data_IF_771817504112
#
_entry.id   IF_771817504112
#
_cell.length_a   1.000
_cell.length_b   1.000
_cell.length_c   1.000
_cell.angle_alpha   90.00
_cell.angle_beta   90.00
_cell.angle_gamma   90.00
#
_symmetry.space_group_name_H-M   'P 1'
#
loop_
_entity.id
_entity.type
_entity.pdbx_description
1 polymer ?
#
# COMPACT_ATOMS: atom_id res chain seq x y z
N UNK A 1 -9.94 -0.55 -12.44
CA UNK A 1 -9.30 -1.68 -13.26
C UNK A 1 -8.25 -2.44 -12.32
N UNK A 2 -7.73 -3.37 -12.24
CA UNK A 2 -7.55 -4.15 -11.48
C UNK A 2 -6.17 -4.46 -11.44
N UNK A 3 -5.30 -3.67 -10.05
CA UNK A 3 -3.57 -3.07 -10.45
C UNK A 3 -2.90 -4.21 -9.55
N UNK A 4 -1.83 -5.18 -10.23
CA UNK A 4 -1.03 -5.95 -9.11
C UNK A 4 -1.11 -4.81 -7.61
N UNK A 5 -1.21 -5.73 -6.49
CA UNK A 5 -0.74 -5.06 -5.04
C UNK A 5 0.49 -5.18 -5.18
N UNK A 6 1.41 -6.43 -5.54
CA UNK A 6 3.16 -5.78 -5.24
C UNK A 6 4.02 -5.04 -6.37
N UNK A 7 3.17 -4.24 -7.29
CA UNK A 7 3.40 -3.36 -8.26
C UNK A 7 3.03 -1.60 -7.33
N UNK A 8 1.59 -1.57 -6.50
CA UNK A 8 1.74 -1.33 -5.79
C UNK A 8 2.46 -0.79 -4.45
N UNK A 9 2.76 -2.24 -3.56
CA UNK A 9 3.72 -2.07 -2.70
C UNK A 9 6.14 -1.44 -3.49
N UNK A 10 6.13 -1.90 -4.58
CA UNK A 10 7.10 -1.26 -5.37
C UNK A 10 7.05 0.08 -5.32
N UNK A 11 5.93 0.62 -5.30
CA UNK A 11 6.03 2.05 -5.65
C UNK A 11 5.72 3.18 -4.63
N UNK A 12 5.37 2.21 -3.53
CA UNK A 12 5.84 3.01 -2.63
C UNK A 12 7.29 3.01 -1.42
N UNK A 13 7.59 1.71 -1.55
CA UNK A 13 8.75 1.21 -1.13
C UNK A 13 10.14 2.60 -1.75
N UNK A 14 9.69 2.31 -3.40
CA UNK A 14 10.48 2.76 -3.95
C UNK A 14 10.58 4.42 -4.48
N UNK A 15 9.47 4.85 -3.75
CA UNK A 15 8.84 6.46 -3.76
C UNK A 15 8.19 6.55 -5.31
N UNK A 16 8.44 5.48 -6.19
CA UNK A 16 7.95 5.77 -7.26
C UNK A 16 6.72 5.78 -7.78
N UNK A 17 5.32 6.51 -6.75
CA UNK A 17 4.03 6.83 -6.76
C UNK A 17 3.65 7.19 -7.98
N UNK A 18 4.19 8.47 -8.37
CA UNK A 18 4.39 9.49 -9.48
C UNK A 18 4.23 8.99 -11.06
N UNK A 19 5.65 7.93 -11.10
CA UNK A 19 5.75 7.48 -12.63
C UNK A 19 4.45 6.13 -12.58
N UNK A 20 4.67 5.85 -11.10
CA UNK A 20 3.44 4.52 -11.75
C UNK A 20 1.87 5.12 -12.05
N UNK A 21 1.65 6.25 -11.35
CA UNK A 21 0.38 7.05 -11.28
C UNK A 21 0.23 7.42 -13.12
N UNK A 22 1.58 7.86 -13.80
CA UNK A 22 1.47 8.28 -15.29
C UNK A 22 0.98 6.54 -15.78
N UNK A 23 2.00 5.54 -15.42
CA UNK A 23 2.05 4.21 -16.01
C UNK A 23 0.51 4.22 -16.00
N UNK A 24 -0.13 4.07 -15.02
CA UNK A 24 -1.61 3.52 -14.80
C UNK A 24 -2.28 4.47 -15.90
N UNK A 25 -2.51 5.62 -15.64
CA UNK A 25 -2.77 6.44 -16.82
C UNK A 25 -3.03 6.03 -18.27
N UNK A 26 -1.61 5.80 -18.60
CA UNK A 26 -1.53 5.25 -20.29
C UNK A 26 -2.01 4.18 -20.00
N UNK A 27 -2.36 3.12 -19.21
CA UNK A 27 -2.76 1.54 -19.14
C UNK A 27 -4.50 1.82 -18.99
N UNK A 28 -4.89 2.90 -18.97
CA UNK A 28 -6.58 3.04 -18.59
C UNK A 28 -6.40 3.46 -20.25
N UNK A 29 -6.19 4.46 -21.02
CA UNK A 29 -6.69 5.04 -21.98
C UNK A 29 -6.19 4.10 -23.42
N UNK A 30 -6.05 2.46 -23.66
CA UNK A 30 -5.99 1.58 -24.36
C UNK A 30 -5.44 0.42 -24.68
N UNK A 31 -5.38 -0.12 -25.30
CA UNK A 31 -4.99 -1.69 -25.68
C UNK A 31 -3.66 -2.18 -25.58
N UNK A 32 -2.69 -0.81 -25.22
CA UNK A 32 -1.17 -0.98 -25.48
C UNK A 32 -0.19 0.10 -25.61
N UNK A 33 -1.09 0.67 -26.66
CA UNK A 33 -0.68 2.06 -27.75
C UNK A 33 -1.34 3.29 -27.29
N UNK A 34 -0.85 4.31 -26.87
CA UNK A 34 -0.88 5.92 -26.67
C UNK A 34 -0.29 6.83 -27.98
N UNK A 35 -0.95 7.66 -28.35
CA UNK A 35 -0.30 8.38 -28.64
C UNK A 35 0.30 9.57 -27.66
N UNK A 36 1.46 10.09 -28.31
CA UNK A 36 2.12 11.07 -27.61
C UNK A 36 2.57 12.41 -28.48
N UNK A 37 1.88 12.90 -29.14
CA UNK A 37 1.70 14.40 -29.42
C UNK A 37 1.24 15.55 -28.37
N UNK A 38 1.41 16.30 -28.33
CA UNK A 38 1.47 17.59 -27.51
C UNK A 38 -0.27 17.92 -27.03
N UNK A 39 -0.85 17.71 -27.81
CA UNK A 39 -2.43 17.24 -27.29
C UNK A 39 -2.75 16.05 -26.23
N UNK A 40 -2.07 15.31 -26.29
CA UNK A 40 -2.29 13.77 -25.39
C UNK A 40 -1.27 14.26 -23.94
N UNK A 41 -0.16 14.77 -24.32
CA UNK A 41 0.51 15.69 -23.12
C UNK A 41 -0.10 16.13 -22.18
N UNK A 42 -0.64 17.36 -22.95
CA UNK A 42 -2.14 18.42 -22.45
C UNK A 42 -3.13 17.79 -21.47
N UNK A 43 -3.76 16.69 -22.25
CA UNK A 43 -4.83 16.21 -21.41
C UNK A 43 -4.34 15.39 -20.29
N UNK A 44 -2.80 14.59 -20.36
CA UNK A 44 -2.43 13.99 -19.24
C UNK A 44 -2.20 15.13 -18.14
N UNK A 45 -1.22 15.88 -18.12
CA UNK A 45 -1.17 16.93 -17.57
C UNK A 45 -2.61 17.25 -16.70
N UNK A 46 -3.67 17.33 -17.14
CA UNK A 46 -4.89 18.12 -16.61
C UNK A 46 -5.74 16.78 -15.79
N UNK A 47 -5.44 15.45 -17.00
CA UNK A 47 -5.96 14.63 -16.04
C UNK A 47 -5.28 13.53 -14.28
N UNK A 48 -3.72 14.13 -14.62
CA UNK A 48 -3.15 13.99 -13.61
C UNK A 48 -3.28 14.83 -12.78
N UNK A 49 -3.50 16.56 -13.02
CA UNK A 49 -3.17 17.30 -11.96
C UNK A 49 -1.88 17.62 -11.99
N UNK A 50 -1.17 17.10 -13.34
CA UNK A 50 0.74 17.44 -13.12
C UNK A 50 0.57 18.96 -13.95
N UNK A 51 0.95 19.97 -12.63
CA UNK A 51 1.01 21.22 -12.96
C UNK A 51 2.28 21.39 -13.71
N UNK A 52 3.58 21.10 -14.33
CA UNK A 52 4.61 21.25 -15.02
C UNK A 52 4.49 20.03 -16.18
N UNK A 53 4.90 20.51 -17.66
CA UNK A 53 4.78 19.54 -18.34
C UNK A 53 6.82 18.80 -18.24
N UNK A 54 7.64 19.47 -17.19
CA UNK A 54 8.65 19.27 -16.21
C UNK A 54 8.75 17.65 -16.39
N UNK A 55 7.81 17.84 -15.18
CA UNK A 55 7.73 16.93 -14.25
C UNK A 55 6.74 15.26 -14.95
N UNK A 56 5.93 15.55 -16.21
CA UNK A 56 5.70 14.49 -16.63
C UNK A 56 6.69 14.15 -17.67
N UNK A 57 7.33 15.01 -18.07
CA UNK A 57 8.40 14.19 -18.87
C UNK A 57 10.00 14.20 -17.97
N UNK A 58 9.62 14.02 -16.56
CA UNK A 58 10.67 12.89 -15.74
C UNK A 58 10.09 11.89 -15.37
N UNK A 59 8.86 12.17 -15.24
CA UNK A 59 8.00 10.65 -15.07
C UNK A 59 8.11 9.67 -15.98
N UNK A 60 8.09 10.30 -17.01
CA UNK A 60 7.58 9.40 -18.47
C UNK A 60 10.00 8.67 -18.75
N UNK A 61 10.26 9.84 -18.76
CA UNK A 61 11.82 9.42 -18.56
C UNK A 61 12.14 8.37 -17.80
N UNK A 62 11.10 8.41 -16.54
CA UNK A 62 12.09 7.15 -15.52
C UNK A 62 11.23 6.16 -16.21
N UNK A 63 9.89 6.04 -16.84
CA UNK A 63 8.90 4.75 -17.12
C UNK A 63 9.83 4.05 -18.74
N UNK A 64 10.61 4.79 -19.72
CA UNK A 64 11.50 4.49 -20.25
C UNK A 64 12.67 4.11 -20.05
N UNK A 65 13.71 4.72 -19.39
CA UNK A 65 14.47 3.93 -18.95
C UNK A 65 14.28 2.77 -17.86
N UNK A 66 13.27 2.42 -17.25
CA UNK A 66 12.87 1.24 -16.55
C UNK A 66 11.97 0.38 -17.16
N UNK A 67 11.80 0.36 -18.48
CA UNK A 67 11.58 -0.51 -19.75
C UNK A 67 9.71 -0.62 -19.22
N UNK A 68 8.82 0.25 -18.40
CA UNK A 68 7.49 -0.12 -18.05
C UNK A 68 7.06 0.22 -19.54
N UNK A 69 7.12 1.56 -20.05
CA UNK A 69 6.89 1.93 -21.26
C UNK A 69 7.64 1.60 -22.63
N UNK A 70 7.60 2.28 -23.91
CA UNK A 70 8.60 2.15 -24.88
C UNK A 70 8.49 3.04 -25.70
N UNK A 71 9.18 3.99 -26.24
CA UNK A 71 8.59 4.90 -27.38
C UNK A 71 8.92 4.41 -29.23
N UNK A 72 8.00 4.75 -30.09
CA UNK A 72 8.13 4.45 -31.40
C UNK A 72 7.89 5.86 -31.57
N UNK A 73 9.22 6.20 -32.21
CA UNK A 73 9.44 7.36 -32.75
C UNK A 73 8.65 8.22 -33.88
N UNK A 74 8.57 7.05 -34.92
CA UNK A 74 7.68 6.70 -36.50
C UNK A 74 6.70 7.72 -36.32
N UNK A 75 5.54 7.15 -35.25
CA UNK A 75 4.22 7.02 -34.84
C UNK A 75 3.78 7.58 -34.14
N UNK A 76 4.87 8.49 -32.71
CA UNK A 76 4.59 9.36 -32.23
C UNK A 76 3.88 8.68 -30.92
N UNK A 77 3.98 7.51 -30.66
CA UNK A 77 2.81 6.41 -30.02
C UNK A 77 3.74 5.98 -28.76
N UNK A 78 3.56 5.69 -27.29
CA UNK A 78 4.32 5.16 -26.33
C UNK A 78 3.51 3.81 -25.98
N UNK A 79 4.24 2.54 -26.55
CA UNK A 79 3.31 1.56 -25.97
C UNK A 79 3.67 1.15 -24.36
N UNK A 80 2.53 0.81 -23.88
CA UNK A 80 2.42 0.63 -22.58
C UNK A 80 1.99 -0.90 -22.14
N UNK A 81 3.42 -1.46 -21.40
CA UNK A 81 3.66 -2.85 -21.34
C UNK A 81 2.69 -3.29 -20.44
N UNK A 82 2.76 -4.63 -20.52
CA UNK A 82 1.41 -5.63 -19.86
C UNK A 82 2.27 -6.01 -18.21
N UNK A 83 1.01 -5.99 -17.34
CA UNK A 83 0.97 -6.76 -16.16
C UNK A 83 1.66 -7.82 -15.92
N UNK A 84 1.97 -8.41 -16.84
CA UNK A 84 2.31 -9.80 -16.93
C UNK A 84 4.22 -9.58 -17.24
N UNK A 85 4.62 -8.86 -18.11
CA UNK A 85 5.95 -8.21 -18.41
C UNK A 85 6.54 -7.37 -17.06
N UNK A 86 5.43 -6.59 -16.08
CA UNK A 86 6.51 -5.96 -15.03
C UNK A 86 6.36 -6.89 -13.76
N UNK A 87 5.14 -8.21 -13.76
CA UNK A 87 5.68 -9.31 -12.79
C UNK A 87 6.70 -10.22 -12.60
N UNK A 88 7.12 -10.46 -14.42
CA UNK A 88 8.36 -11.59 -14.84
C UNK A 88 9.49 -10.59 -14.26
N UNK A 89 9.67 -8.72 -14.43
CA UNK A 89 10.94 -8.19 -14.57
C UNK A 89 11.20 -7.47 -12.85
N UNK A 90 9.83 -7.61 -12.19
CA UNK A 90 10.29 -7.34 -10.83
C UNK A 90 9.65 -8.34 -10.17
N UNK A 91 9.91 -10.17 -10.45
CA UNK A 91 9.43 -10.85 -9.44
C UNK A 91 8.40 -11.01 -8.55
N UNK A 92 7.19 -10.65 -9.21
CA UNK A 92 6.25 -10.79 -8.67
C UNK A 92 5.84 -12.57 -8.17
N UNK A 93 5.44 -12.41 -6.58
CA UNK A 93 4.67 -13.51 -5.60
C UNK A 93 3.49 -13.73 -5.66
N UNK A 94 2.79 -13.27 -6.00
CA UNK A 94 1.05 -12.25 -5.86
C UNK A 94 0.79 -12.14 -6.78
N UNK A 95 -0.14 -13.33 -6.73
CA UNK A 95 -1.16 -12.54 -8.31
C UNK A 95 -2.60 -11.66 -7.67
N UNK A 96 -2.56 -10.94 -6.24
CA UNK A 96 -3.90 -10.54 -5.66
C UNK A 96 -3.47 -9.12 -6.24
N UNK A 97 -4.77 -8.21 -6.71
CA UNK A 97 -4.85 -6.50 -7.37
C UNK A 97 -5.63 -6.15 -6.59
N UNK A 98 -5.89 -4.98 -6.56
CA UNK A 98 -6.30 -4.14 -6.41
C UNK A 98 -7.18 -3.49 -7.28
N UNK A 99 -9.04 -3.69 -7.12
CA UNK A 99 -9.36 -2.39 -7.76
C UNK A 99 -9.52 -1.22 -7.86
N UNK A 100 -9.28 -0.17 -8.37
CA UNK A 100 -9.24 0.88 -8.62
C UNK A 100 -10.56 1.17 -9.79
N UNK A 101 -11.43 1.83 -9.03
CA UNK A 101 -12.85 2.35 -9.58
C UNK A 101 -12.69 3.99 -10.13
N UNK A 102 -12.25 4.57 -9.61
CA UNK A 102 -12.44 6.12 -9.49
C UNK A 102 -11.42 6.30 -11.03
N UNK A 103 -12.33 6.92 -11.89
CA UNK A 103 -11.81 7.33 -13.03
C UNK A 103 -11.02 8.81 -13.25
N UNK A 104 -10.65 9.74 -12.04
CA UNK A 104 -9.72 10.70 -11.53
C UNK A 104 -8.77 9.76 -11.08
N UNK A 105 -7.42 9.92 -10.90
CA UNK A 105 -6.10 9.79 -10.51
C UNK A 105 -5.70 10.84 -9.52
N UNK A 106 -7.21 11.37 -8.67
CA UNK A 106 -6.73 12.57 -7.72
C UNK A 106 -6.18 12.16 -6.31
N UNK A 107 -7.17 10.89 -6.09
CA UNK A 107 -7.37 10.11 -4.99
C UNK A 107 -6.53 8.78 -4.81
N UNK A 108 -5.50 9.18 -6.20
CA UNK A 108 -4.31 8.12 -6.26
C UNK A 108 -3.97 7.73 -4.98
N UNK A 109 -2.95 8.55 -4.66
CA UNK A 109 -2.18 8.28 -3.23
C UNK A 109 -2.58 7.58 -2.29
N UNK A 110 -3.57 8.21 -1.57
CA UNK A 110 -4.54 7.75 -0.50
C UNK A 110 -5.24 6.05 -0.61
N UNK A 111 -5.32 6.02 -1.75
CA UNK A 111 -5.76 4.53 -2.80
C UNK A 111 -4.85 3.74 -2.47
N UNK A 112 -3.52 4.15 -2.88
CA UNK A 112 -2.35 2.77 -2.23
C UNK A 112 -2.32 2.88 -1.56
N UNK A 113 -2.02 3.64 -0.38
CA UNK A 113 -2.15 3.31 0.69
C UNK A 113 -2.99 2.29 1.44
N UNK A 114 -4.10 2.41 1.22
CA UNK A 114 -5.21 1.56 1.62
C UNK A 114 -5.53 0.46 0.72
N UNK A 115 -5.28 0.15 -0.33
CA UNK A 115 -4.89 -1.00 -1.22
C UNK A 115 -3.57 -1.73 -0.63
N UNK A 116 -2.41 -1.40 -0.20
CA UNK A 116 -1.54 -2.26 0.27
C UNK A 116 -1.47 -3.17 1.64
N UNK A 117 -2.36 -1.22 2.69
CA UNK A 117 -3.06 -1.83 4.11
C UNK A 117 -3.77 -3.31 4.20
N UNK A 118 -4.72 -2.58 3.47
CA UNK A 118 -6.06 -4.12 3.12
C UNK A 118 -5.27 -5.49 2.71
N UNK A 119 -4.14 -5.73 1.88
CA UNK A 119 -3.52 -6.67 1.51
C UNK A 119 -2.83 -7.01 2.96
N UNK A 120 -2.09 -6.19 3.52
CA UNK A 120 -1.40 -7.00 4.42
C UNK A 120 -2.15 -6.99 6.03
N UNK A 121 -3.57 -6.31 6.05
CA UNK A 121 -4.53 -6.72 6.79
C UNK A 121 -4.95 -8.27 6.65
N UNK A 122 -4.96 -8.47 5.61
CA UNK A 122 -5.47 -9.78 4.92
C UNK A 122 -4.36 -11.09 4.85
N UNK A 123 -3.18 -10.73 4.86
CA UNK A 123 -2.20 -11.50 4.87
C UNK A 123 -1.79 -11.89 6.28
N UNK A 124 -1.70 -11.01 7.29
CA UNK A 124 -1.51 -11.44 8.47
C UNK A 124 -2.35 -12.20 9.26
N UNK A 125 -3.79 -11.80 9.00
CA UNK A 125 -5.32 -12.76 9.84
C UNK A 125 -5.26 -14.00 9.03
N UNK A 126 -4.68 -14.30 7.87
CA UNK A 126 -4.40 -15.38 7.03
C UNK A 126 -3.52 -16.02 7.75
N UNK A 127 -2.57 -15.46 8.23
CA UNK A 127 -1.01 -16.61 8.90
C UNK A 127 -1.16 -16.66 10.17
N UNK A 128 -2.13 -16.29 10.64
CA UNK A 128 -2.73 -15.89 12.25
C UNK A 128 -3.63 -17.30 12.09
N UNK A 129 -4.28 -17.10 11.57
CA UNK A 129 -5.63 -18.44 11.60
C UNK A 129 -4.74 -19.48 10.99
N UNK A 130 -3.96 -19.64 10.05
CA UNK A 130 -3.61 -21.11 9.42
C UNK A 130 -2.09 -21.86 10.63
N UNK A 131 -1.55 -20.53 11.23
CA UNK A 131 -1.09 -20.91 12.57
C UNK A 131 -2.35 -21.56 13.69
N UNK A 132 -3.50 -21.19 13.99
CA UNK A 132 -4.26 -21.84 15.07
C UNK A 132 -4.74 -22.70 14.50
N UNK A 133 -4.78 -23.31 13.31
CA UNK A 133 -5.38 -24.71 12.85
C UNK A 133 -4.40 -25.72 12.98
N UNK A 134 -3.26 -25.22 12.72
CA UNK A 134 -1.87 -26.21 12.69
C UNK A 134 -1.97 -26.58 14.46
N UNK A 135 -2.02 -25.47 15.57
CA UNK A 135 -1.93 -25.74 16.57
C UNK A 135 -3.18 -26.41 17.55
N UNK A 136 -4.13 -26.72 16.42
CA UNK A 136 -4.98 -26.91 17.39
C UNK A 136 -6.10 -25.69 18.22
N UNK A 137 -5.45 -24.65 17.94
CA UNK A 137 -6.02 -23.18 18.84
C UNK A 137 -7.57 -22.67 18.30
N UNK A 138 -8.50 -23.08 19.61
CA UNK A 138 -10.03 -21.86 18.90
C UNK A 138 -9.43 -21.00 18.26
N UNK A 139 -10.17 -20.83 17.09
CA UNK A 139 -9.56 -19.40 15.96
C UNK A 139 -10.30 -18.33 16.86
N UNK A 140 -10.25 -17.02 18.10
CA UNK A 140 -10.73 -16.29 18.77
C UNK A 140 -11.31 -15.78 17.30
N UNK A 141 -12.75 -15.26 17.42
CA UNK A 141 -13.94 -14.58 16.23
C UNK A 141 -13.60 -13.39 16.80
N UNK A 142 -12.33 -12.74 16.53
CA UNK A 142 -12.09 -11.31 16.50
C UNK A 142 -12.79 -10.55 15.85
N UNK A 143 -13.41 -9.49 16.02
CA UNK A 143 -13.97 -8.48 14.38
C UNK A 143 -13.28 -8.01 14.73
N UNK A 144 -12.43 -7.27 14.96
CA UNK A 144 -10.92 -6.18 15.13
C UNK A 144 -9.47 -6.93 14.78
N UNK A 145 -9.41 -6.18 13.69
CA UNK A 145 -8.07 -6.75 12.70
C UNK A 145 -7.08 -5.71 12.82
N UNK A 146 -5.93 -5.67 13.44
CA UNK A 146 -5.11 -4.81 14.08
C UNK A 146 -3.92 -4.88 12.88
N UNK A 147 -3.20 -3.65 12.72
CA UNK A 147 -2.27 -3.89 11.89
C UNK A 147 -1.36 -3.09 12.29
N UNK A 148 -0.02 -3.01 13.49
CA UNK A 148 1.02 -2.21 13.54
C UNK A 148 1.18 -1.57 12.80
N UNK A 149 1.94 -0.28 12.60
CA UNK A 149 2.82 0.46 12.36
C UNK A 149 4.03 0.22 12.05
N UNK A 150 4.60 -0.63 12.99
CA UNK A 150 5.86 -0.82 12.47
C UNK A 150 5.68 -2.47 11.40
N UNK A 151 4.51 -2.79 11.46
CA UNK A 151 4.96 -4.07 10.67
C UNK A 151 4.83 -3.53 9.38
N UNK A 152 4.14 -2.49 8.99
CA UNK A 152 4.04 -2.03 7.24
C UNK A 152 5.67 -0.96 7.44
N UNK A 153 6.10 -0.96 8.23
CA UNK A 153 7.29 -0.03 8.20
C UNK A 153 8.23 -0.65 7.30
N UNK A 154 8.42 -2.44 8.49
CA UNK A 154 9.71 -3.32 8.15
C UNK A 154 9.03 -3.41 7.03
N UNK A 155 7.71 -3.80 6.24
CA UNK A 155 7.56 -4.46 4.87
C UNK A 155 7.97 -4.04 4.03
N UNK A 156 7.37 -2.30 3.99
CA UNK A 156 7.73 -1.11 3.19
C UNK A 156 9.11 -0.59 3.49
N UNK A 157 9.93 -1.28 3.67
CA UNK A 157 11.15 -0.33 3.81
C UNK A 157 11.09 0.94 4.31
N UNK A 158 10.34 1.69 5.00
CA UNK A 158 9.76 3.10 5.35
C UNK A 158 10.03 3.11 7.22
N UNK A 159 10.05 4.55 7.27
CA UNK A 159 10.15 4.68 8.81
C UNK A 159 8.16 4.82 9.37
N UNK A 160 8.38 4.46 10.36
CA UNK A 160 7.22 4.34 11.20
C UNK A 160 6.08 6.13 10.97
N UNK A 161 6.89 7.21 10.71
CA UNK A 161 6.31 8.30 10.84
C UNK A 161 5.36 8.34 9.30
N UNK A 162 6.30 8.15 8.37
CA UNK A 162 5.54 7.73 7.15
C UNK A 162 4.49 6.76 6.68
N UNK A 163 4.43 6.11 7.90
CA UNK A 163 3.24 4.85 7.50
C UNK A 163 2.21 5.93 8.40
N UNK A 164 2.73 6.04 9.19
CA UNK A 164 1.10 6.54 10.18
C UNK A 164 0.80 7.51 9.33
N UNK A 165 1.23 8.62 8.55
CA UNK A 165 1.04 9.45 8.01
C UNK A 165 0.08 9.02 6.50
N UNK A 166 0.51 8.25 5.82
CA UNK A 166 -0.07 7.14 5.63
C UNK A 166 -1.09 6.61 5.25
N UNK A 167 -1.55 6.40 6.40
CA UNK A 167 -2.53 5.89 7.12
C UNK A 167 -3.77 6.42 7.60
N UNK A 168 -3.22 7.64 7.82
CA UNK A 168 -4.04 9.06 7.63
C UNK A 168 -4.81 9.57 6.45
N UNK A 169 -3.86 9.83 5.39
CA UNK A 169 -4.17 10.11 4.26
C UNK A 169 -5.35 9.26 3.80
N UNK A 170 -5.32 7.87 3.92
CA UNK A 170 -6.07 6.99 3.43
C UNK A 170 -7.03 6.82 4.33
N UNK A 171 -7.51 7.15 5.63
CA UNK A 171 -8.47 7.54 6.64
C UNK A 171 -9.46 8.61 5.96
N UNK A 172 -8.43 9.86 5.71
CA UNK A 172 -8.96 10.98 5.62
C UNK A 172 -9.91 10.96 3.97
N UNK A 173 -9.21 10.58 3.15
CA UNK A 173 -9.99 9.83 1.91
C UNK A 173 -11.23 8.89 2.29
N UNK A 174 -11.50 8.42 2.84
CA UNK A 174 -12.70 7.53 3.49
C UNK A 174 -12.55 5.88 2.68
N UNK A 175 -10.83 5.75 2.40
CA UNK A 175 -10.80 4.17 1.73
C UNK A 175 -10.72 3.44 2.71
N UNK A 176 -10.11 4.00 4.22
CA UNK A 176 -9.99 3.23 5.43
C UNK A 176 -11.12 3.86 6.85
N UNK A 177 -11.14 2.94 7.55
CA UNK A 177 -11.79 3.86 8.74
C UNK A 177 -10.86 3.15 9.96
N UNK A 178 -10.30 3.98 10.62
CA UNK A 178 -9.35 3.70 12.02
C UNK A 178 -10.30 3.30 13.17
N UNK A 179 -9.94 3.14 14.19
CA UNK A 179 -10.61 2.81 15.65
C UNK A 179 -9.37 2.71 16.69
N UNK A 180 -9.08 3.95 17.28
CA UNK A 180 -8.31 4.01 18.39
C UNK A 180 -8.06 3.29 19.60
N UNK A 181 -7.48 2.14 19.97
CA UNK A 181 -7.45 1.40 20.88
C UNK A 181 -6.61 1.86 22.47
N UNK A 182 -7.35 1.77 23.98
CA UNK A 182 -6.37 1.74 24.46
C UNK A 182 -6.80 0.88 25.58
N UNK A 183 -5.98 0.20 26.02
CA UNK A 183 -6.47 -0.67 27.24
C UNK A 183 -5.88 0.35 28.85
N UNK A 184 -7.07 0.12 29.39
CA UNK A 184 -6.85 1.17 30.84
C UNK A 184 -5.97 0.36 31.58
N UNK A 185 -4.99 1.02 32.54
CA UNK A 185 -4.11 1.09 33.48
C UNK A 185 -4.49 1.22 34.99
N UNK A 186 -4.15 0.39 35.99
CA UNK A 186 -4.62 0.84 37.08
C UNK A 186 -3.21 1.68 37.36
N UNK A 187 -2.77 2.85 36.95
CA UNK A 187 -1.28 3.71 37.08
C UNK A 187 -2.06 4.92 37.42
N UNK A 188 -1.35 5.17 38.91
CA UNK A 188 -1.80 6.82 39.08
C UNK A 188 -1.22 7.86 37.72
N UNK A 189 -1.79 8.79 37.89
CA UNK A 189 -1.10 10.01 36.62
C UNK A 189 0.68 10.30 37.08
N UNK A 190 0.51 10.42 38.72
CA UNK A 190 2.22 10.93 39.05
C UNK A 190 2.60 9.84 39.04
N UNK A 191 3.22 8.64 38.61
CA UNK A 191 4.05 7.75 38.42
C UNK A 191 4.16 7.43 36.95
N UNK A 192 3.40 8.08 35.90
CA UNK A 192 3.70 8.29 34.63
C UNK A 192 5.14 8.35 34.18
N UNK A 193 5.13 9.70 34.50
CA UNK A 193 6.52 10.42 34.25
C UNK A 193 7.72 9.34 34.68
N UNK A 194 7.64 8.79 36.04
CA UNK A 194 8.72 7.65 36.62
C UNK A 194 8.85 7.08 35.68
N UNK A 195 7.17 6.05 35.12
CA UNK A 195 7.80 5.22 34.45
C UNK A 195 8.10 4.94 32.82
N UNK A 196 8.03 6.54 32.35
CA UNK A 196 8.90 6.83 30.91
C UNK A 196 10.26 7.05 31.22
N UNK A 197 10.76 7.50 32.24
CA UNK A 197 11.92 7.41 32.26
C UNK A 197 12.64 6.32 32.85
N UNK A 198 12.08 5.72 34.00
CA UNK A 198 13.34 4.74 34.33
C UNK A 198 12.28 2.99 33.36
N UNK A 199 11.15 3.47 33.15
CA UNK A 199 10.80 1.55 32.17
C UNK A 199 10.95 1.30 30.99
N UNK A 200 10.93 0.19 30.64
CA UNK A 200 11.30 -0.68 29.27
C UNK A 200 10.08 0.28 28.34
N UNK A 201 11.31 -0.25 27.01
CA UNK A 201 10.08 0.41 25.48
C UNK A 201 8.67 0.62 25.76
N UNK A 202 8.07 -0.19 26.47
CA UNK A 202 7.12 -0.27 26.74
C UNK A 202 6.19 0.54 27.33
N UNK A 203 6.71 1.64 28.20
CA UNK A 203 6.37 2.27 28.95
C UNK A 203 5.92 3.89 27.82
N UNK A 204 6.53 4.05 26.72
CA UNK A 204 6.23 4.63 25.09
C UNK A 204 4.79 4.58 25.03
N UNK A 205 4.51 3.53 25.31
CA UNK A 205 3.07 3.37 24.88
C UNK A 205 2.12 3.89 25.92
N UNK A 206 2.47 4.36 26.86
CA UNK A 206 1.89 4.53 27.94
C UNK A 206 1.25 6.37 27.72
N UNK A 207 -0.13 6.20 27.23
CA UNK A 207 -1.07 7.95 27.33
C UNK A 207 -2.01 8.49 28.29
N UNK A 208 -1.81 9.48 28.39
CA UNK A 208 -3.02 9.86 29.44
C UNK A 208 -4.47 10.37 28.50
N UNK A 209 -5.74 9.34 28.43
CA UNK A 209 -6.54 9.67 27.92
C UNK A 209 -7.72 9.16 29.06
N UNK A 210 -8.91 10.40 28.36
CA UNK A 210 -9.59 10.58 29.81
C UNK A 210 -9.74 10.53 31.16
N UNK A 211 -8.52 11.55 31.72
CA UNK A 211 -7.68 11.47 33.09
C UNK A 211 -7.59 9.84 33.53
N UNK A 212 -6.87 8.96 32.77
CA UNK A 212 -6.34 7.84 33.65
C UNK A 212 -5.53 7.25 32.77
N UNK A 213 -4.45 6.79 32.76
CA UNK A 213 -3.11 6.25 32.31
C UNK A 213 -3.51 4.91 31.61
N UNK A 214 -3.82 4.49 29.88
CA UNK A 214 -4.01 3.96 29.31
C UNK A 214 -2.94 3.43 28.30
N UNK A 215 -2.67 1.84 28.16
CA UNK A 215 -1.58 1.50 27.03
C UNK A 215 -2.44 2.23 25.53
N UNK A 216 -1.78 2.58 24.41
CA UNK A 216 -2.00 2.80 23.14
C UNK A 216 -1.69 1.36 22.57
N UNK A 217 -2.92 0.56 22.28
CA UNK A 217 -2.57 -0.56 21.65
C UNK A 217 -2.90 -0.17 20.04
N UNK A 218 -2.60 -1.18 18.94
CA UNK A 218 -2.55 -0.76 17.89
C UNK A 218 -4.21 -0.55 16.94
N UNK A 219 -4.13 0.46 16.24
CA UNK A 219 -5.39 0.83 15.63
C UNK A 219 -5.95 -0.73 15.40
N UNK A 220 -7.47 -0.70 15.42
CA UNK A 220 -8.30 -1.65 14.51
C UNK A 220 -8.43 -0.69 13.21
N UNK A 221 -8.35 -1.83 11.92
CA UNK A 221 -8.78 -0.70 10.69
C UNK A 221 -9.69 -1.84 10.38
N UNK A 222 -11.03 -1.05 9.42
CA UNK A 222 -11.87 -1.68 8.77
C UNK A 222 -11.49 -0.91 7.21
N UNK A 223 -11.53 -1.55 6.00
CA UNK A 223 -10.98 -1.53 4.64
C UNK A 223 -12.25 -1.88 3.76
N UNK A 224 -12.29 -0.51 3.03
CA UNK A 224 -12.96 -0.77 1.90
C UNK A 224 -12.60 -0.42 0.51
N UNK A 225 -11.43 -1.26 0.46
CA UNK A 225 -10.92 -1.74 -0.50
C UNK A 225 -10.77 -2.79 -1.17
N UNK A 226 -11.60 -3.39 -2.48
CA UNK A 226 -12.11 -4.49 -2.95
C UNK A 226 -10.29 -5.00 -3.41
N UNK A 227 -10.30 -6.52 -2.86
CA UNK A 227 -9.17 -7.16 -3.68
C UNK A 227 -9.42 -8.14 -4.26
N UNK A 228 -9.01 -8.28 -5.50
CA UNK A 228 -9.02 -9.51 -6.95
C UNK A 228 -8.22 -10.02 -6.94
N UNK A 229 -8.06 -10.97 -7.52
CA UNK A 229 -6.77 -12.24 -7.72
C UNK A 229 -7.26 -11.77 -9.35
N UNK A 230 -5.71 -11.69 -9.82
CA UNK A 230 -5.88 -11.17 -11.54
C UNK A 230 -5.27 -12.65 -12.28
N UNK A 231 -6.44 -13.12 -12.78
CA UNK A 231 -6.27 -14.08 -13.70
C UNK A 231 -4.97 -14.33 -14.43
N UNK A 232 -4.93 -13.38 -15.10
CA UNK A 232 -3.78 -13.45 -16.41
C UNK A 232 -2.29 -13.31 -15.45
N UNK A 233 -1.90 -13.31 -13.88
CA UNK A 233 -0.79 -13.14 -13.20
C UNK A 233 -0.55 -14.55 -12.30
N UNK A 234 -2.03 -15.03 -12.32
CA UNK A 234 -2.39 -16.47 -11.47
C UNK A 234 -1.85 -17.53 -12.15
N UNK A 235 -2.14 -17.42 -13.62
CA UNK A 235 -1.69 -18.46 -14.21
C UNK A 235 0.13 -18.79 -14.87
N UNK A 236 0.19 -17.59 -14.41
CA UNK A 236 2.14 -17.66 -14.25
C UNK A 236 2.66 -17.24 -12.88
N UNK A 237 2.34 -16.75 -11.79
CA UNK A 237 3.10 -17.68 -10.66
C UNK A 237 2.26 -18.67 -9.79
N UNK A 238 3.63 -19.18 -9.66
CA UNK A 238 3.18 -20.49 -8.98
C UNK A 238 2.87 -19.71 -7.47
N UNK A 239 2.37 -20.25 -6.66
CA UNK A 239 1.91 -19.53 -5.36
C UNK A 239 3.43 -20.05 -4.70
N UNK A 240 4.51 -19.21 -4.46
CA UNK A 240 5.45 -19.45 -3.04
C UNK A 240 5.05 -19.72 -1.89
N UNK A 241 5.60 -20.27 -1.34
CA UNK A 241 5.37 -21.27 0.28
C UNK A 241 4.84 -19.53 1.12
N UNK A 242 3.78 -19.46 2.04
CA UNK A 242 3.41 -18.31 2.71
C UNK A 242 4.00 -18.24 3.70
N UNK A 243 5.24 -17.28 3.30
CA UNK A 243 6.23 -16.94 4.67
C UNK A 243 6.10 -15.69 4.94
N UNK A 244 6.19 -15.33 6.28
CA UNK A 244 5.96 -13.59 6.89
C UNK A 244 6.87 -12.81 6.01
N UNK A 245 6.36 -12.03 5.73
CA UNK A 245 7.68 -11.32 5.26
C UNK A 245 8.69 -10.17 5.91
N UNK A 246 8.51 -10.20 7.21
CA UNK A 246 9.12 -10.16 8.09
C UNK A 246 10.06 -11.03 8.19
N UNK A 247 10.20 -12.42 7.95
CA UNK A 247 11.17 -13.45 8.82
C UNK A 247 11.70 -13.75 7.76
N UNK A 248 11.63 -13.55 6.31
CA UNK A 248 12.72 -14.10 5.26
C UNK A 248 13.87 -12.59 4.95
N UNK A 249 13.64 -11.43 5.37
CA UNK A 249 13.56 -10.43 5.24
C UNK A 249 14.73 -9.73 3.97
N UNK A 250 13.35 -8.94 3.58
CA UNK A 250 13.26 -8.74 2.13
C UNK A 250 14.06 -7.04 2.42
#
# INVERSE_FOLDING_TARGET
MNIPIELLVFALSNRKVNPLRLFLYLKSQGSGYVSWDEEQKEKTCLALEIKSPKTLQANLSWLLKNGWVTMNSKRESVRVVSYLVLAKKLNFQSATGAIYEQQNFNNFRPFIYAAVVTYYLHYKDRIARQSARKQGRTTSNCRYRDLPADYLAKVLNLGKSTIVRYRQKAWDAGFIKMKHRFKPLLLPIEELEFCRIYGDEEAWQLVIHNNQVKIQLSNAITSYIHLRTKPSLKKHIQARQKVDPIKEGF
#
